data_IF_322121389618
#
_entry.id   IF_322121389618
#
_cell.length_a   1.000
_cell.length_b   1.000
_cell.length_c   1.000
_cell.angle_alpha   90.00
_cell.angle_beta   90.00
_cell.angle_gamma   90.00
#
_symmetry.space_group_name_H-M   'P 1'
#
loop_
_entity.id
_entity.type
_entity.pdbx_description
1 polymer ?
#
# COMPACT_ATOMS: atom_id res chain seq x y z
N UNK A 1 15.69 -7.35 34.56
CA UNK A 1 14.82 -8.11 34.50
C UNK A 1 13.65 -7.35 33.91
N UNK A 2 12.94 -6.54 34.19
CA UNK A 2 11.77 -5.67 33.47
C UNK A 2 12.11 -4.96 32.31
N UNK A 3 13.38 -4.09 32.48
CA UNK A 3 13.44 -3.66 31.44
C UNK A 3 13.91 -4.37 30.06
N UNK A 4 14.80 -5.51 30.15
CA UNK A 4 14.39 -6.64 29.29
C UNK A 4 13.23 -6.67 28.55
N UNK A 5 12.39 -7.24 29.50
CA UNK A 5 10.65 -7.46 28.95
C UNK A 5 9.56 -6.11 28.62
N UNK A 6 10.12 -4.86 29.02
CA UNK A 6 9.94 -3.97 28.19
C UNK A 6 10.03 -3.47 26.49
N UNK A 7 11.81 -4.02 26.93
CA UNK A 7 12.18 -3.66 24.97
C UNK A 7 11.65 -4.45 24.27
N UNK A 8 11.82 -6.11 25.08
CA UNK A 8 11.30 -7.37 23.89
C UNK A 8 9.81 -6.72 23.76
N UNK A 9 8.89 -6.53 24.50
CA UNK A 9 7.07 -6.05 24.49
C UNK A 9 6.91 -4.64 23.55
N UNK A 10 7.81 -3.95 23.58
CA UNK A 10 7.92 -2.66 22.37
C UNK A 10 8.84 -3.80 21.03
N UNK A 11 9.15 -4.47 20.66
CA UNK A 11 10.03 -4.79 19.64
C UNK A 11 8.99 -5.72 18.95
N UNK A 12 7.88 -6.39 19.92
CA UNK A 12 6.74 -7.39 19.35
C UNK A 12 5.54 -6.46 18.86
N UNK A 13 5.30 -5.52 19.47
CA UNK A 13 4.80 -4.30 19.45
C UNK A 13 4.51 -3.88 17.75
N UNK A 14 6.00 -3.32 17.48
CA UNK A 14 6.41 -2.98 16.59
C UNK A 14 6.00 -3.95 15.19
N UNK A 15 6.83 -5.38 15.13
CA UNK A 15 6.38 -5.86 14.63
C UNK A 15 5.08 -6.40 14.16
N UNK A 16 4.34 -6.40 15.18
CA UNK A 16 3.02 -7.21 15.15
C UNK A 16 2.19 -5.75 14.02
N UNK A 17 2.84 -4.16 14.05
CA UNK A 17 2.00 -3.35 13.07
C UNK A 17 2.96 -3.28 11.59
N UNK A 18 2.72 -5.08 10.68
CA UNK A 18 3.03 -5.00 10.09
C UNK A 18 2.22 -4.25 8.82
N UNK A 19 2.82 -3.07 8.45
CA UNK A 19 2.24 -2.05 7.33
C UNK A 19 3.09 -3.07 6.06
N UNK A 20 2.36 -3.60 5.23
CA UNK A 20 3.33 -3.94 4.09
C UNK A 20 3.24 -2.35 2.89
N UNK A 21 3.71 -1.87 3.13
CA UNK A 21 3.69 -0.65 2.08
C UNK A 21 5.30 -0.96 1.43
N UNK A 22 5.05 -1.84 0.59
CA UNK A 22 6.57 -1.60 -0.34
C UNK A 22 6.55 -0.16 -0.63
N UNK A 23 7.85 -0.22 -1.46
CA UNK A 23 8.83 0.58 -1.94
C UNK A 23 8.33 0.46 -3.81
N UNK A 24 7.59 1.53 -4.06
CA UNK A 24 7.33 1.17 -5.70
C UNK A 24 8.52 2.65 -6.63
N UNK A 25 9.00 2.08 -7.52
CA UNK A 25 9.19 2.94 -8.31
C UNK A 25 7.96 4.12 -8.75
N UNK A 26 8.63 5.19 -9.34
CA UNK A 26 8.22 6.48 -9.85
C UNK A 26 7.67 6.52 -10.95
N UNK A 27 7.58 5.02 -12.06
CA UNK A 27 7.23 4.82 -13.22
C UNK A 27 5.97 5.55 -13.14
N UNK A 28 5.60 5.79 -14.51
CA UNK A 28 4.38 6.31 -14.92
C UNK A 28 3.89 4.87 -15.58
N UNK A 29 2.93 4.19 -15.60
CA UNK A 29 2.12 3.32 -16.38
C UNK A 29 0.81 3.02 -15.35
N UNK A 30 -0.40 3.95 -15.80
CA UNK A 30 -1.56 4.20 -15.15
C UNK A 30 -2.06 3.11 -14.70
N UNK A 31 -3.09 2.95 -14.12
CA UNK A 31 -4.14 1.73 -13.66
C UNK A 31 -5.79 2.59 -13.27
N UNK A 32 -6.68 2.15 -13.60
CA UNK A 32 -7.82 2.47 -13.12
C UNK A 32 -8.72 1.42 -11.88
N UNK A 33 -8.68 2.18 -10.93
CA UNK A 33 -9.23 0.84 -9.72
C UNK A 33 -10.79 1.02 -9.95
N UNK A 34 -11.60 0.11 -9.27
CA UNK A 34 -13.34 -0.06 -9.13
C UNK A 34 -13.80 0.97 -8.61
N UNK A 35 -12.92 2.04 -7.46
CA UNK A 35 -13.36 3.08 -6.87
C UNK A 35 -13.37 4.30 -7.76
N UNK A 36 -12.97 4.00 -8.99
CA UNK A 36 -13.17 5.30 -9.94
C UNK A 36 -11.68 6.05 -9.95
N UNK A 37 -10.94 5.40 -8.56
CA UNK A 37 -9.13 6.86 -9.02
C UNK A 37 -8.49 6.05 -10.07
N UNK A 38 -8.16 6.75 -10.40
CA UNK A 38 -6.27 6.57 -11.24
C UNK A 38 -5.28 6.29 -10.60
N UNK A 39 -4.26 5.55 -10.43
CA UNK A 39 -2.92 5.50 -9.90
C UNK A 39 -1.92 5.02 -10.64
N UNK A 40 -0.85 5.40 -10.31
CA UNK A 40 0.30 6.01 -11.67
C UNK A 40 0.81 4.57 -11.67
N UNK A 41 0.71 3.44 -11.22
CA UNK A 41 1.07 2.67 -11.28
C UNK A 41 0.19 1.48 -10.34
N UNK A 42 0.92 -0.20 -10.97
CA UNK A 42 0.39 -1.07 -10.28
C UNK A 42 0.75 -1.28 -8.63
N UNK A 43 2.11 -1.34 -8.86
CA UNK A 43 2.82 -0.90 -7.01
C UNK A 43 1.75 0.42 -6.15
N UNK A 44 1.67 1.25 -6.94
CA UNK A 44 0.59 2.17 -5.85
C UNK A 44 -0.89 1.73 -5.56
N UNK A 45 -1.27 0.97 -6.53
CA UNK A 45 -2.38 1.12 -6.56
C UNK A 45 -2.93 -0.30 -5.18
N UNK A 46 -1.74 -1.28 -5.52
CA UNK A 46 -1.48 -2.68 -4.31
C UNK A 46 -1.53 -1.81 -2.97
N UNK A 47 -0.11 -1.01 -2.82
CA UNK A 47 -0.13 0.04 -1.45
C UNK A 47 -1.78 0.62 -1.12
N UNK A 48 -1.99 0.77 -2.13
CA UNK A 48 -3.38 1.16 -1.39
C UNK A 48 -4.59 0.30 -1.10
N UNK A 49 -4.44 -1.04 -1.36
CA UNK A 49 -5.29 -2.15 -1.59
C UNK A 49 -6.75 -2.03 -2.26
N UNK A 50 -6.46 -0.77 -3.02
CA UNK A 50 -7.30 -1.09 -4.16
C UNK A 50 -7.44 -2.18 -5.10
N UNK A 51 -8.47 -1.98 -5.59
CA UNK A 51 -9.00 -3.44 -6.45
C UNK A 51 -9.08 -3.06 -8.16
N UNK A 52 -7.78 -3.44 -8.99
CA UNK A 52 -8.15 -3.07 -10.71
C UNK A 52 -9.43 -3.31 -11.36
N UNK A 53 -10.12 -2.19 -11.79
CA UNK A 53 -10.87 -2.05 -12.78
C UNK A 53 -10.07 -2.26 -14.43
N UNK A 54 -9.21 -1.67 -15.12
CA UNK A 54 -8.29 -2.17 -15.92
C UNK A 54 -6.94 -1.02 -16.30
N UNK A 55 -6.51 -1.37 -17.06
CA UNK A 55 -4.76 -0.50 -17.77
C UNK A 55 -5.47 0.41 -17.89
N UNK A 56 -4.61 1.93 -18.06
CA UNK A 56 -4.69 3.03 -18.40
C UNK A 56 -5.39 3.70 -17.54
N UNK A 57 -5.63 5.27 -17.28
CA UNK A 57 -6.18 6.10 -16.88
C UNK A 57 -7.79 6.01 -16.33
N UNK A 58 -8.18 6.08 -15.42
CA UNK A 58 -9.89 5.96 -15.38
C UNK A 58 -10.55 7.20 -16.43
N UNK A 59 -11.19 7.17 -16.95
CA UNK A 59 -11.98 7.90 -18.15
C UNK A 59 -12.74 8.86 -17.16
N UNK A 60 -13.07 10.12 -17.43
CA UNK A 60 -14.04 11.43 -16.88
C UNK A 60 -15.44 10.61 -17.10
N UNK A 61 -16.15 10.38 -15.92
CA UNK A 61 -17.51 9.90 -16.23
C UNK A 61 -17.51 7.82 -15.24
N UNK A 62 -16.35 7.13 -14.42
CA UNK A 62 -16.59 6.33 -13.83
C UNK A 62 -17.53 5.05 -14.09
#
# INVERSE_FOLDING_TARGET
>A
MKFLYAFTIMVLFVMAMGAATQICTAQYDPVCATNGRTYGNMCALQNAGARLKHKGECRRGG
#
